data_IF_457930292600
#
_entry.id   IF_457930292600
#
_cell.length_a   1.000
_cell.length_b   1.000
_cell.length_c   1.000
_cell.angle_alpha   90.00
_cell.angle_beta   90.00
_cell.angle_gamma   90.00
#
_symmetry.space_group_name_H-M   'P 1'
#
loop_
_entity.id
_entity.type
_entity.pdbx_description
1 polymer ?
#
# COMPACT_ATOMS: atom_id res chain seq x y z
N UNK A 1 -9.85 -57.37 -10.13
CA UNK A 1 -10.35 -56.23 -9.86
C UNK A 1 -9.90 -55.41 -8.91
N UNK A 2 -9.18 -56.22 -7.72
CA UNK A 2 -8.00 -55.36 -6.60
C UNK A 2 -6.98 -54.69 -7.47
N UNK A 3 -6.79 -54.65 -8.23
CA UNK A 3 -5.48 -53.94 -8.92
C UNK A 3 -5.60 -52.54 -9.07
N UNK A 4 -6.88 -52.30 -9.93
CA UNK A 4 -8.09 -51.08 -10.52
C UNK A 4 -7.93 -50.43 -9.33
N UNK A 5 -8.37 -50.88 -8.38
CA UNK A 5 -8.84 -50.09 -6.69
C UNK A 5 -7.13 -49.54 -6.40
N UNK A 6 -6.28 -50.45 -6.13
CA UNK A 6 -5.11 -49.80 -6.06
C UNK A 6 -4.26 -49.00 -6.57
N UNK A 7 -4.44 -49.14 -7.78
CA UNK A 7 -4.60 -47.70 -9.15
C UNK A 7 -4.89 -46.85 -9.20
N UNK A 8 -6.38 -46.10 -8.58
CA UNK A 8 -7.27 -45.71 -8.54
C UNK A 8 -6.64 -44.66 -7.26
N UNK A 9 -5.95 -45.17 -5.88
CA UNK A 9 -6.11 -44.88 -4.93
C UNK A 9 -4.71 -44.30 -4.84
N UNK A 10 -4.14 -44.84 -5.33
CA UNK A 10 -2.39 -44.28 -5.27
C UNK A 10 -2.13 -43.03 -6.60
N UNK A 11 -3.30 -42.77 -7.70
CA UNK A 11 -3.60 -42.02 -8.84
C UNK A 11 -4.05 -40.61 -7.79
N UNK A 12 -5.36 -41.02 -6.84
CA UNK A 12 -5.86 -39.87 -6.11
C UNK A 12 -4.64 -39.33 -4.88
N UNK A 13 -4.16 -40.15 -4.43
CA UNK A 13 -2.85 -39.65 -3.34
C UNK A 13 -2.29 -38.61 -3.81
N UNK A 14 -1.18 -39.25 -5.29
CA UNK A 14 -0.29 -38.48 -5.93
C UNK A 14 -0.96 -37.06 -6.34
N UNK A 15 -2.22 -37.41 -6.79
CA UNK A 15 -2.85 -35.92 -7.19
C UNK A 15 -3.02 -35.54 -6.30
N UNK A 16 -3.67 -35.27 -4.89
CA UNK A 16 -3.67 -34.67 -3.49
C UNK A 16 -2.12 -34.35 -3.28
N UNK A 17 -1.32 -34.58 -3.34
CA UNK A 17 -0.03 -34.14 -2.79
C UNK A 17 0.70 -33.44 -3.60
N UNK A 18 -0.26 -33.54 -4.99
CA UNK A 18 0.52 -32.47 -5.78
C UNK A 18 -0.19 -30.84 -5.75
N UNK A 19 -1.42 -31.52 -5.84
CA UNK A 19 -2.21 -30.41 -5.41
C UNK A 19 -1.59 -29.20 -4.12
N UNK A 20 -1.24 -29.69 -3.31
CA UNK A 20 -0.67 -29.30 -1.73
C UNK A 20 0.73 -28.83 -1.83
N UNK A 21 1.31 -29.38 -2.81
CA UNK A 21 2.28 -28.58 -2.90
C UNK A 21 2.37 -27.61 -3.88
N UNK A 22 1.37 -27.49 -4.77
CA UNK A 22 1.36 -26.15 -5.63
C UNK A 22 0.35 -25.05 -4.64
N UNK A 23 0.12 -25.58 -3.93
CA UNK A 23 -0.73 -24.91 -2.63
C UNK A 23 0.14 -23.95 -2.09
N UNK A 24 1.28 -24.82 -1.28
CA UNK A 24 2.75 -24.00 -1.00
C UNK A 24 3.21 -23.68 -1.45
N UNK A 25 3.33 -23.74 -2.97
CA UNK A 25 4.35 -23.02 -3.86
C UNK A 25 3.80 -21.52 -3.85
N UNK A 26 2.46 -21.57 -3.83
CA UNK A 26 1.32 -20.35 -4.23
C UNK A 26 1.47 -19.34 -2.65
N UNK A 27 1.39 -19.75 -2.13
CA UNK A 27 1.79 -18.87 -0.68
C UNK A 27 3.21 -18.33 -0.40
N UNK A 28 3.99 -19.63 -0.69
CA UNK A 28 5.27 -18.59 -0.92
C UNK A 28 5.41 -17.66 -1.71
N UNK A 29 5.14 -17.78 -2.90
CA UNK A 29 4.72 -16.75 -3.96
C UNK A 29 4.26 -15.56 -3.53
N UNK A 30 3.19 -15.44 -2.83
CA UNK A 30 2.35 -14.38 -2.27
C UNK A 30 3.21 -13.65 -1.28
N UNK A 31 3.68 -14.45 -0.02
CA UNK A 31 5.01 -13.91 0.90
C UNK A 31 5.82 -13.06 -0.45
N UNK A 32 6.27 -13.39 -1.65
CA UNK A 32 7.90 -12.90 -2.07
C UNK A 32 7.03 -11.47 -2.77
N UNK A 33 5.80 -11.84 -2.97
CA UNK A 33 5.42 -10.77 -3.74
C UNK A 33 4.97 -9.41 -2.50
N UNK A 34 4.78 -9.99 -1.12
CA UNK A 34 4.75 -9.21 -0.20
C UNK A 34 5.67 -8.41 0.29
N UNK A 35 7.05 -8.98 0.18
CA UNK A 35 8.60 -8.50 0.19
C UNK A 35 8.55 -7.62 -0.68
N UNK A 36 8.72 -7.98 -1.92
CA UNK A 36 8.88 -7.18 -3.33
C UNK A 36 8.21 -5.60 -2.91
N UNK A 37 6.87 -5.50 -2.07
CA UNK A 37 5.91 -4.04 -2.33
C UNK A 37 6.28 -3.49 -1.33
N UNK A 38 7.00 -4.36 0.09
CA UNK A 38 7.69 -3.58 1.03
C UNK A 38 8.39 -2.86 0.09
N UNK A 39 9.42 -3.62 -0.60
CA UNK A 39 10.60 -3.22 -1.14
C UNK A 39 10.33 -1.19 -1.70
N UNK A 40 9.43 -2.04 -2.96
CA UNK A 40 8.93 -0.68 -3.55
C UNK A 40 8.26 0.02 -2.52
N UNK A 41 8.08 0.02 -1.74
CA UNK A 41 7.20 1.17 -0.94
C UNK A 41 8.42 1.84 -0.02
N UNK A 42 9.46 1.16 0.60
CA UNK A 42 10.85 1.85 0.84
C UNK A 42 11.46 3.15 -0.41
N UNK A 43 11.14 2.38 -1.22
CA UNK A 43 11.83 3.29 -2.49
C UNK A 43 11.01 4.75 -2.82
N UNK A 44 10.16 4.43 -3.08
CA UNK A 44 9.44 5.15 -3.01
C UNK A 44 9.29 6.55 -2.06
N UNK A 45 9.18 6.48 -0.70
CA UNK A 45 9.35 6.86 0.28
C UNK A 45 10.58 7.49 0.15
N UNK A 46 11.62 7.17 0.20
CA UNK A 46 13.17 7.61 -0.40
C UNK A 46 12.67 8.90 -1.97
N UNK A 47 12.45 8.18 -2.82
CA UNK A 47 12.19 9.25 -3.94
C UNK A 47 11.68 10.54 -3.68
N UNK A 48 10.43 10.10 -2.75
CA UNK A 48 9.45 11.24 -2.73
C UNK A 48 10.15 12.61 -2.08
N UNK A 49 11.18 12.06 -0.80
CA UNK A 49 11.58 12.76 0.23
C UNK A 49 13.06 13.39 -0.44
N UNK A 50 13.58 12.53 -1.71
CA UNK A 50 14.82 13.18 -2.25
C UNK A 50 14.75 14.23 -3.16
N UNK A 51 13.55 13.74 -3.47
CA UNK A 51 12.43 15.02 -4.55
C UNK A 51 12.93 16.54 -3.77
N UNK A 52 12.13 16.51 -3.13
CA UNK A 52 11.93 17.56 -1.78
C UNK A 52 13.10 18.47 -1.34
N UNK A 53 13.84 17.29 -0.55
CA UNK A 53 15.90 17.67 -0.45
C UNK A 53 16.10 18.50 -2.17
N UNK A 54 16.30 18.04 -2.97
CA UNK A 54 16.64 18.26 -4.24
C UNK A 54 16.60 20.11 -4.33
N UNK A 55 14.94 20.09 -4.31
CA UNK A 55 14.16 21.48 -3.98
C UNK A 55 14.37 22.43 -3.47
N UNK A 56 14.59 22.01 -2.12
CA UNK A 56 15.02 22.86 -1.04
C UNK A 56 16.22 23.29 -1.08
N UNK A 57 17.07 22.55 -1.79
CA UNK A 57 18.44 22.90 -2.00
C UNK A 57 18.34 24.18 -3.30
N UNK A 58 18.06 23.75 -4.18
CA UNK A 58 17.46 24.23 -5.39
C UNK A 58 17.11 26.36 -4.74
N UNK A 59 16.22 26.11 -3.76
CA UNK A 59 15.97 27.39 -3.39
C UNK A 59 16.70 27.62 -2.53
N UNK A 60 17.86 27.18 -1.70
CA UNK A 60 18.82 27.92 -0.94
C UNK A 60 19.72 28.34 -1.92
N UNK A 61 19.88 27.84 -3.23
CA UNK A 61 21.08 28.58 -3.79
C UNK A 61 20.61 29.82 -4.14
N UNK A 62 19.47 29.94 -4.76
CA UNK A 62 18.69 30.98 -5.14
C UNK A 62 18.37 32.18 -4.06
N UNK A 63 18.17 31.97 -2.81
CA UNK A 63 18.24 32.92 -1.64
C UNK A 63 19.49 32.94 -1.58
N UNK A 64 20.28 32.16 -0.99
CA UNK A 64 21.86 32.85 -0.94
C UNK A 64 22.77 33.81 -2.05
N UNK A 65 22.31 33.96 -3.41
CA UNK A 65 22.97 34.27 -4.73
C UNK A 65 22.07 36.21 -4.09
N UNK A 66 20.82 35.55 -3.94
CA UNK A 66 19.76 37.56 -4.21
C UNK A 66 20.54 37.60 -2.66
N UNK A 67 20.64 37.13 -1.59
CA UNK A 67 21.12 37.65 -0.34
C UNK A 67 22.69 38.08 -0.26
N UNK A 68 23.42 37.75 -1.46
CA UNK A 68 25.11 37.95 -1.66
C UNK A 68 24.65 39.54 -2.35
N UNK A 69 23.24 39.89 -3.50
CA UNK A 69 23.16 40.79 -4.20
C UNK A 69 22.42 42.46 -3.37
N UNK A 70 21.77 41.47 -2.41
CA UNK A 70 21.02 42.60 -1.43
C UNK A 70 22.13 43.09 -0.66
N UNK A 71 23.37 42.31 0.25
CA UNK A 71 24.45 42.72 0.58
C UNK A 71 25.21 43.97 -0.02
N UNK A 72 25.56 43.02 -1.76
CA UNK A 72 26.43 44.35 -2.24
C UNK A 72 25.63 45.59 -2.27
N UNK A 73 24.55 45.69 -2.66
CA UNK A 73 23.44 46.70 -2.50
C UNK A 73 23.45 47.63 -1.37
N UNK A 74 23.86 47.36 -0.27
CA UNK A 74 23.82 47.35 0.99
C UNK A 74 24.70 48.41 1.61
N UNK A 75 26.12 48.02 0.68
CA UNK A 75 27.66 48.20 1.08
C UNK A 75 27.89 49.68 -0.17
N UNK A 76 27.69 49.10 -1.34
CA UNK A 76 28.50 50.19 -2.45
C UNK A 76 26.98 50.73 -3.17
N UNK A 77 25.87 50.62 -2.50
CA UNK A 77 24.47 51.54 -3.13
C UNK A 77 24.81 52.85 -2.93
N UNK A 78 25.57 53.60 -3.92
CA UNK A 78 25.61 55.02 -3.43
C UNK A 78 24.37 55.66 -4.07
N UNK A 79 23.56 56.67 -3.97
CA UNK A 79 22.50 57.27 -4.25
C UNK A 79 23.12 58.40 -5.07
N UNK A 80 22.48 59.21 -6.32
CA UNK A 80 23.56 60.58 -6.39
C UNK A 80 23.35 61.63 -5.55
N UNK A 81 24.33 62.23 -5.22
CA UNK A 81 24.84 63.44 -4.55
C UNK A 81 23.54 64.17 -4.69
N UNK A 82 22.54 64.70 -3.54
CA UNK A 82 21.80 65.81 -4.10
C UNK A 82 20.27 65.02 -3.47
N UNK A 83 20.34 63.12 -3.39
CA UNK A 83 18.42 63.26 -3.17
C UNK A 83 17.97 63.57 -1.59
N UNK A 84 16.77 63.89 -1.47
CA UNK A 84 16.19 64.09 -0.04
C UNK A 84 16.61 63.19 0.54
N UNK A 85 16.81 63.27 2.37
CA UNK A 85 17.03 62.28 3.09
C UNK A 85 15.45 61.45 3.22
N UNK A 86 14.62 61.76 3.34
CA UNK A 86 13.49 60.45 3.31
C UNK A 86 13.61 59.96 2.54
N UNK A 87 14.20 59.88 1.22
CA UNK A 87 13.98 58.39 0.17
C UNK A 87 15.21 58.04 1.03
N UNK A 88 16.34 58.42 1.42
CA UNK A 88 17.54 57.18 1.65
C UNK A 88 17.01 56.59 2.90
N UNK A 89 15.91 57.07 3.38
CA UNK A 89 15.31 56.27 4.78
C UNK A 89 14.60 55.13 3.95
N UNK A 90 13.54 55.63 3.33
CA UNK A 90 13.00 54.14 2.71
C UNK A 90 13.66 53.18 1.91
N UNK A 91 14.94 54.05 1.24
CA UNK A 91 16.04 52.69 0.48
C UNK A 91 16.43 51.90 1.29
N UNK A 92 16.76 52.22 2.60
CA UNK A 92 17.74 51.54 4.10
C UNK A 92 16.42 50.43 4.30
N UNK A 93 15.28 50.81 4.59
CA UNK A 93 14.61 50.59 5.31
C UNK A 93 13.67 49.54 4.53
N UNK A 94 14.07 49.55 3.24
CA UNK A 94 13.87 48.21 1.78
C UNK A 94 14.41 47.34 1.76
N UNK A 95 15.86 47.56 1.84
CA UNK A 95 16.69 46.86 1.80
C UNK A 95 17.33 46.11 2.71
N UNK A 96 16.82 46.41 4.09
CA UNK A 96 16.91 45.90 5.52
C UNK A 96 15.45 44.91 5.41
N UNK A 97 14.34 45.15 4.96
CA UNK A 97 13.02 44.26 5.08
C UNK A 97 13.40 43.18 3.93
N UNK A 98 14.14 43.31 2.43
CA UNK A 98 14.76 42.28 1.96
C UNK A 98 15.29 41.46 2.20
N UNK A 99 16.50 42.48 2.73
CA UNK A 99 17.48 41.23 3.70
C UNK A 99 17.05 40.37 4.69
N UNK A 100 16.09 40.89 5.72
CA UNK A 100 15.77 39.59 7.12
C UNK A 100 14.67 39.19 6.25
N UNK A 101 13.96 39.17 4.60
CA UNK A 101 13.24 38.04 4.44
C UNK A 101 13.80 36.95 3.52
N UNK A 102 15.02 37.31 3.43
CA UNK A 102 15.73 36.46 2.51
C UNK A 102 16.52 35.39 3.13
N UNK A 103 16.91 36.07 4.61
CA UNK A 103 17.64 35.32 5.41
C UNK A 103 16.76 34.19 6.47
N UNK A 104 15.21 34.71 6.22
CA UNK A 104 14.22 33.92 6.47
C UNK A 104 14.01 32.76 6.17
N UNK A 105 14.06 33.03 4.86
CA UNK A 105 13.61 31.84 3.33
C UNK A 105 15.01 31.42 3.35
N UNK A 106 16.07 31.69 3.82
CA UNK A 106 17.57 30.45 3.84
C UNK A 106 17.25 29.31 5.01
N UNK A 107 16.58 30.22 6.31
CA UNK A 107 16.49 29.39 7.36
C UNK A 107 15.16 28.37 7.33
N UNK A 108 14.14 29.13 7.07
CA UNK A 108 13.26 27.54 6.42
C UNK A 108 13.88 26.78 5.28
N UNK A 109 13.84 27.15 4.13
CA UNK A 109 14.89 26.04 3.48
C UNK A 109 16.02 24.54 4.09
N UNK A 110 16.40 25.60 4.84
CA UNK A 110 17.40 24.50 6.00
C UNK A 110 16.46 23.79 6.81
N UNK A 111 15.77 24.26 7.57
CA UNK A 111 14.68 23.91 8.62
C UNK A 111 14.11 22.65 7.61
N UNK A 112 13.32 22.65 6.39
CA UNK A 112 12.53 22.22 5.56
C UNK A 112 13.31 20.91 5.11
N UNK A 113 14.87 21.21 4.84
CA UNK A 113 15.78 19.84 4.14
C UNK A 113 15.84 19.13 5.37
N UNK A 114 16.36 19.22 6.68
CA UNK A 114 16.37 18.58 8.00
C UNK A 114 15.25 18.20 8.24
N UNK A 115 13.76 18.32 8.18
CA UNK A 115 12.84 17.86 8.77
C UNK A 115 12.35 17.06 7.73
N UNK A 116 12.68 16.46 6.53
CA UNK A 116 12.77 15.90 5.53
C UNK A 116 13.21 14.78 5.49
N UNK A 117 14.96 14.75 5.92
CA UNK A 117 15.33 13.73 6.05
C UNK A 117 15.10 13.11 7.51
N UNK A 118 14.49 13.93 8.62
CA UNK A 118 14.50 12.88 10.20
C UNK A 118 12.69 12.30 9.71
N UNK A 119 11.93 12.65 8.67
CA UNK A 119 11.08 12.63 8.53
C UNK A 119 11.08 10.81 7.52
N UNK A 120 12.09 10.58 6.53
CA UNK A 120 12.67 9.77 5.63
C UNK A 120 12.98 8.45 6.79
N UNK A 121 13.52 8.68 7.61
CA UNK A 121 14.45 7.94 8.70
C UNK A 121 13.27 7.00 9.58
N UNK A 122 12.06 8.24 9.68
CA UNK A 122 10.66 7.96 11.45
C UNK A 122 10.11 7.15 10.23
N UNK A 123 9.66 7.34 9.28
CA UNK A 123 9.02 6.83 7.90
C UNK A 123 9.59 5.03 7.57
N UNK A 124 10.85 5.08 7.38
CA UNK A 124 11.60 4.08 6.65
C UNK A 124 11.57 2.99 8.36
N UNK A 125 11.27 3.81 9.70
CA UNK A 125 11.44 2.84 11.13
C UNK A 125 10.40 2.49 11.75
N UNK A 126 9.44 3.42 11.63
CA UNK A 126 7.97 3.32 12.10
C UNK A 126 7.09 2.23 11.59
N UNK A 127 6.80 2.90 10.49
CA UNK A 127 6.40 2.60 9.27
C UNK A 127 5.94 1.47 8.22
N UNK A 128 7.50 1.50 7.43
CA UNK A 128 7.54 0.42 6.69
C UNK A 128 8.31 -0.62 7.28
N UNK A 129 7.87 -1.34 8.52
CA UNK A 129 7.99 -3.01 8.81
C UNK A 129 7.95 -4.12 7.87
N UNK A 130 8.49 -4.53 7.69
CA UNK A 130 9.24 -6.17 7.13
C UNK A 130 7.63 -6.71 7.24
N UNK A 131 6.73 -7.24 6.39
CA UNK A 131 5.57 -8.34 6.69
C UNK A 131 6.29 -9.80 7.40
N UNK A 132 6.81 -9.81 8.48
CA UNK A 132 7.21 -10.88 9.03
C UNK A 132 6.15 -12.08 9.30
N UNK A 133 6.04 -13.06 8.74
CA UNK A 133 5.38 -14.25 9.26
C UNK A 133 5.01 -14.53 10.54
N UNK A 134 3.77 -14.82 10.96
CA UNK A 134 3.68 -15.35 12.64
C UNK A 134 4.32 -16.74 12.07
N UNK A 135 4.35 -17.19 13.29
CA UNK A 135 4.63 -18.63 13.55
C UNK A 135 3.38 -19.71 13.35
N UNK A 136 2.18 -19.25 13.86
CA UNK A 136 0.95 -19.55 13.15
C UNK A 136 0.91 -19.60 11.43
N UNK A 137 1.16 -18.37 10.83
CA UNK A 137 1.16 -18.46 9.58
C UNK A 137 1.74 -19.51 8.41
N UNK A 138 3.20 -19.54 9.67
CA UNK A 138 4.10 -20.48 8.79
C UNK A 138 3.81 -22.24 9.14
N UNK A 139 3.25 -22.40 10.26
CA UNK A 139 2.38 -23.60 10.47
C UNK A 139 1.47 -23.72 9.70
N UNK A 140 0.48 -23.04 9.50
CA UNK A 140 -0.28 -22.94 8.69
C UNK A 140 0.02 -23.14 6.78
N UNK A 141 1.06 -22.77 6.56
CA UNK A 141 1.74 -23.41 5.60
C UNK A 141 2.17 -24.53 5.10
N UNK A 142 2.50 -25.22 6.24
CA UNK A 142 3.02 -26.65 6.71
C UNK A 142 1.75 -27.51 6.27
N UNK A 143 2.26 -28.63 5.14
CA UNK A 143 1.21 -29.39 4.79
C UNK A 143 1.44 -30.29 5.39
N UNK A 144 0.72 -31.18 6.20
CA UNK A 144 0.58 -32.55 6.87
C UNK A 144 0.08 -33.67 6.07
N UNK A 145 1.24 -34.36 5.74
CA UNK A 145 0.44 -35.29 5.23
C UNK A 145 -0.94 -36.54 5.36
N UNK A 146 -0.63 -36.68 6.93
CA UNK A 146 -1.81 -36.99 7.81
C UNK A 146 -3.33 -35.77 7.32
N UNK A 147 -3.12 -34.86 7.18
CA UNK A 147 -4.22 -34.29 6.79
C UNK A 147 -4.96 -34.83 5.41
N UNK A 148 -4.21 -36.03 4.87
CA UNK A 148 -4.95 -36.99 4.03
C UNK A 148 -6.50 -38.25 4.21
N UNK A 149 -5.33 -38.45 5.67
CA UNK A 149 -5.98 -39.57 6.20
C UNK A 149 -7.37 -38.60 6.81
N UNK A 150 -7.76 -37.65 7.27
CA UNK A 150 -8.85 -36.75 7.85
C UNK A 150 -9.85 -36.87 6.76
N UNK A 151 -9.47 -36.84 5.28
CA UNK A 151 -10.53 -36.54 4.30
C UNK A 151 -11.38 -37.40 4.40
N UNK A 152 -12.79 -37.09 4.31
CA UNK A 152 -13.95 -37.82 4.22
C UNK A 152 -13.74 -38.94 2.33
N UNK A 153 -13.68 -40.35 2.52
CA UNK A 153 -13.88 -41.38 1.50
C UNK A 153 -14.10 -41.15 0.12
N UNK A 154 -15.26 -40.18 0.17
CA UNK A 154 -16.40 -39.71 -0.84
C UNK A 154 -15.65 -38.50 -1.84
N UNK A 155 -14.60 -37.60 -0.85
CA UNK A 155 -14.55 -36.88 -1.54
C UNK A 155 -13.24 -37.70 -1.92
N UNK A 156 -12.47 -38.08 -1.63
CA UNK A 156 -10.97 -38.94 -1.61
C UNK A 156 -11.09 -39.25 -3.38
N UNK A 157 -12.19 -39.97 -4.15
CA UNK A 157 -12.24 -41.06 -5.49
C UNK A 157 -12.45 -39.79 -6.26
N UNK A 158 -12.09 -39.53 -7.07
CA UNK A 158 -12.08 -38.71 -8.26
C UNK A 158 -11.47 -39.74 -9.42
N UNK A 159 -12.50 -39.76 -10.44
CA UNK A 159 -12.04 -40.37 -11.52
C UNK A 159 -12.07 -39.91 -12.92
N UNK A 160 -10.95 -39.69 -13.51
CA UNK A 160 -10.81 -38.88 -14.56
C UNK A 160 -11.72 -38.88 -15.55
N UNK A 161 -11.99 -37.69 -15.96
CA UNK A 161 -13.23 -37.30 -17.09
C UNK A 161 -14.82 -37.49 -16.41
N UNK A 162 -15.00 -37.95 -15.43
CA UNK A 162 -16.86 -37.69 -14.84
C UNK A 162 -16.82 -37.11 -13.99
N UNK A 163 -15.88 -35.79 -13.44
CA UNK A 163 -15.61 -34.73 -12.71
C UNK A 163 -16.53 -33.68 -12.87
N UNK A 164 -17.56 -32.81 -12.19
CA UNK A 164 -18.19 -31.52 -13.20
C UNK A 164 -16.89 -30.66 -13.28
N UNK A 165 -17.77 -29.94 -14.90
CA UNK A 165 -16.62 -28.93 -14.71
C UNK A 165 -16.75 -27.62 -13.69
N UNK A 166 -15.07 -27.80 -13.21
CA UNK A 166 -15.36 -26.55 -12.92
C UNK A 166 -15.47 -25.30 -13.60
N UNK A 167 -16.58 -24.62 -13.29
CA UNK A 167 -16.85 -23.58 -14.01
C UNK A 167 -15.87 -22.69 -13.71
N UNK A 168 -14.81 -21.82 -15.05
CA UNK A 168 -13.81 -20.93 -14.60
C UNK A 168 -14.73 -19.54 -14.36
N UNK A 169 -15.27 -19.15 -13.09
CA UNK A 169 -15.34 -17.90 -12.88
C UNK A 169 -14.77 -16.89 -13.51
N UNK A 170 -15.26 -16.23 -14.85
CA UNK A 170 -14.79 -15.01 -15.15
C UNK A 170 -14.86 -14.23 -14.25
N UNK A 171 -13.31 -14.05 -13.22
CA UNK A 171 -13.76 -12.60 -12.69
C UNK A 171 -13.17 -11.30 -13.92
N UNK A 172 -14.77 -10.98 -14.08
CA UNK A 172 -15.27 -9.89 -15.21
C UNK A 172 -16.07 -9.17 -14.96
N UNK A 173 -17.54 -9.60 -14.03
CA UNK A 173 -18.89 -9.41 -14.31
C UNK A 173 -19.22 -8.39 -13.45
N UNK A 174 -18.22 -8.39 -12.02
CA UNK A 174 -18.99 -7.55 -11.04
C UNK A 174 -18.71 -6.22 -11.01
N UNK A 175 -17.96 -5.51 -12.02
CA UNK A 175 -17.43 -4.01 -12.16
C UNK A 175 -18.40 -3.24 -13.10
N UNK A 176 -18.75 -4.10 -14.20
CA UNK A 176 -19.39 -3.49 -15.01
C UNK A 176 -21.04 -3.17 -14.35
N UNK A 177 -21.55 -3.81 -13.53
CA UNK A 177 -22.74 -3.54 -12.86
C UNK A 177 -23.06 -2.46 -11.68
N UNK A 178 -21.86 -2.23 -10.77
CA UNK A 178 -21.29 -1.02 -10.04
C UNK A 178 -21.41 0.01 -10.72
N UNK A 179 -20.17 0.06 -11.88
CA UNK A 179 -20.65 1.72 -12.82
C UNK A 179 -21.65 1.78 -13.61
N UNK A 180 -22.83 0.96 -14.05
CA UNK A 180 -23.79 1.49 -14.46
C UNK A 180 -25.01 1.68 -13.12
N UNK A 181 -24.72 1.57 -12.22
CA UNK A 181 -25.68 2.15 -11.13
C UNK A 181 -25.34 3.33 -10.33
N UNK A 182 -23.92 4.19 -10.90
CA UNK A 182 -23.56 5.64 -10.46
C UNK A 182 -23.98 6.30 -11.30
N UNK A 183 -24.43 6.23 -12.47
CA UNK A 183 -24.34 6.98 -13.71
C UNK A 183 -25.73 7.68 -13.73
N UNK A 184 -26.43 7.80 -12.02
CA UNK A 184 -28.04 8.98 -12.08
C UNK A 184 -27.65 9.57 -11.50
N UNK A 185 -27.26 10.90 -12.02
CA UNK A 185 -27.47 11.91 -10.73
C UNK A 185 -28.73 12.64 -10.76
N UNK A 186 -28.71 12.81 -9.36
CA UNK A 186 -29.92 13.46 -8.64
C UNK A 186 -29.89 13.62 -7.25
N UNK A 187 -29.17 14.90 -7.23
CA UNK A 187 -29.54 15.56 -5.57
C UNK A 187 -29.89 15.33 -4.84
N UNK A 188 -29.65 15.09 -3.42
CA UNK A 188 -30.05 15.58 -1.86
C UNK A 188 -29.33 15.37 -0.89
N UNK A 189 -29.10 16.66 0.14
CA UNK A 189 -27.90 16.90 1.10
C UNK A 189 -28.28 15.55 2.70
N UNK A 190 -27.02 15.58 3.21
CA UNK A 190 -27.19 14.72 3.92
C UNK A 190 -27.64 15.43 5.54
N UNK A 191 -28.87 15.44 5.98
CA UNK A 191 -29.31 15.24 7.32
C UNK A 191 -28.93 14.36 8.59
N UNK A 192 -28.09 14.85 9.36
CA UNK A 192 -27.46 13.73 10.49
C UNK A 192 -28.63 13.51 11.63
N UNK A 193 -29.33 11.75 11.56
CA UNK A 193 -29.28 11.36 12.74
C UNK A 193 -30.57 10.65 12.87
N UNK A 194 -29.49 8.52 13.17
CA UNK A 194 -30.26 8.06 13.91
C UNK A 194 -29.40 6.44 13.99
N UNK A 195 -28.66 6.04 14.80
CA UNK A 195 -29.63 5.19 15.71
C UNK A 195 -29.86 3.96 15.42
N UNK A 196 -28.62 2.95 15.61
CA UNK A 196 -29.41 1.36 16.11
C UNK A 196 -30.34 0.79 15.34
N UNK A 197 -30.21 0.19 14.41
CA UNK A 197 -30.76 -1.48 14.11
C UNK A 197 -29.63 -2.53 13.66
N UNK A 198 -30.10 -4.05 14.90
CA UNK A 198 -29.90 -5.25 14.09
C UNK A 198 -30.12 -5.47 13.06
N UNK A 199 -29.11 -5.89 12.48
CA UNK A 199 -29.79 -6.67 10.90
C UNK A 199 -29.07 -8.35 10.90
N UNK A 200 -30.08 -8.85 11.76
CA UNK A 200 -30.36 -10.70 11.18
C UNK A 200 -30.47 -10.56 10.06
N UNK A 201 -29.57 -11.39 9.47
CA UNK A 201 -30.07 -11.74 7.94
C UNK A 201 -29.41 -13.14 7.79
N UNK A 202 -30.51 -13.68 8.38
CA UNK A 202 -30.72 -15.60 7.27
C UNK A 202 -31.42 -14.92 6.22
N UNK A 203 -30.38 -14.80 5.58
CA UNK A 203 -30.64 -15.27 3.62
C UNK A 203 -29.87 -16.99 3.48
N UNK A 204 -30.42 -17.38 2.21
CA UNK A 204 -30.26 -19.04 2.15
C UNK A 204 -28.80 -18.62 1.42
N UNK A 205 -27.67 -18.85 1.73
CA UNK A 205 -26.29 -19.19 1.11
C UNK A 205 -26.38 -19.53 -0.38
N UNK A 206 -25.68 -18.46 -1.31
CA UNK A 206 -25.78 -18.33 -2.77
C UNK A 206 -24.47 -19.82 -2.56
N UNK A 207 -25.30 -21.17 -3.22
CA UNK A 207 -24.33 -22.58 -3.29
C UNK A 207 -22.99 -22.43 -3.28
N UNK A 208 -22.21 -22.49 -2.39
CA UNK A 208 -20.47 -22.74 -2.34
C UNK A 208 -20.26 -23.51 -3.47
N UNK A 209 -19.30 -22.86 -4.67
CA UNK A 209 -18.80 -23.42 -5.41
C UNK A 209 -17.68 -24.48 -4.98
N UNK A 210 -18.53 -25.73 -5.63
CA UNK A 210 -17.77 -27.00 -4.21
C UNK A 210 -15.82 -26.94 -5.03
N UNK A 211 -14.86 -26.55 -4.22
CA UNK A 211 -13.72 -27.48 -3.71
C UNK A 211 -14.34 -28.70 -2.90
N UNK A 212 -13.69 -29.58 -4.08
CA UNK A 212 -14.24 -30.92 -4.04
C UNK A 212 -13.65 -31.50 -2.30
N UNK A 213 -12.38 -31.15 -2.05
CA UNK A 213 -11.11 -31.60 -0.67
C UNK A 213 -12.06 -30.46 0.65
N UNK A 214 -12.62 -29.55 0.44
CA UNK A 214 -12.80 -28.44 1.66
C UNK A 214 -11.81 -27.76 1.84
N UNK A 215 -10.58 -27.62 1.41
CA UNK A 215 -9.42 -26.98 1.44
C UNK A 215 -9.69 -25.19 0.94
N UNK A 216 -10.47 -24.81 0.70
CA UNK A 216 -10.58 -23.26 0.19
C UNK A 216 -11.40 -22.71 1.56
N UNK A 217 -12.16 -23.25 2.33
CA UNK A 217 -12.37 -22.63 3.69
C UNK A 217 -11.25 -22.39 4.28
N UNK A 218 -10.66 -21.15 4.31
CA UNK A 218 -9.88 -20.62 5.12
C UNK A 218 -9.10 -19.49 4.35
N UNK A 219 -9.22 -18.46 3.75
CA UNK A 219 -8.15 -17.85 2.83
C UNK A 219 -9.12 -16.06 3.41
N UNK A 220 -10.74 -16.40 2.33
CA UNK A 220 -11.35 -14.96 2.68
C UNK A 220 -11.36 -14.15 4.04
N UNK A 221 -11.49 -15.09 5.30
CA UNK A 221 -11.54 -14.66 6.38
C UNK A 221 -10.34 -14.34 7.40
N UNK A 222 -9.39 -14.79 7.12
CA UNK A 222 -7.94 -13.96 7.32
C UNK A 222 -7.66 -12.39 6.82
N UNK A 223 -7.85 -11.32 7.86
CA UNK A 223 -8.16 -9.85 7.42
C UNK A 223 -6.55 -9.77 6.77
N UNK A 224 -6.23 -10.12 5.70
CA UNK A 224 -5.01 -10.07 4.71
C UNK A 224 -5.06 -8.42 4.47
N UNK A 225 -5.24 -8.06 4.03
CA UNK A 225 -5.83 -6.68 3.54
C UNK A 225 -5.96 -5.72 4.25
N UNK A 226 -6.03 -6.46 5.94
CA UNK A 226 -6.23 -4.94 6.87
C UNK A 226 -4.81 -4.86 7.80
N UNK A 227 -4.37 -4.17 7.30
CA UNK A 227 -3.48 -3.35 7.87
C UNK A 227 -4.22 -2.75 9.39
N UNK A 228 -4.68 -3.69 10.48
CA UNK A 228 -4.76 -2.89 11.73
C UNK A 228 -3.81 -2.04 11.75
N UNK A 229 -3.68 -0.72 11.65
CA UNK A 229 -2.77 0.62 12.23
C UNK A 229 -2.90 0.34 13.54
N UNK A 230 -1.96 -0.29 14.48
CA UNK A 230 -1.88 0.37 16.01
C UNK A 230 -1.31 0.72 16.05
#
# INVERSE_FOLDING_TARGET
MAGGLHSLFSYNRENFMFDREMRQKQEFQILAFRNKQAELWRDDIRDIIGMTEKKMDSYLVIATLQLGMCVGLFCEGRLEPGTPPWLLTFYMLALGGAFMYLLMAVWFAMHASVVANCSSVRLLTQFVRLPVPTWEHLEDLRTYASSYESVEWQHMLRVPFTGNRSHVRHCGDEHEQEERREATPGMREPSASSLGADVSRDGPEPAHVADPWGLERHGHRRGLYELEDK
#
